data_IF_783393333275
#
_entry.id   IF_783393333275
#
_cell.length_a   1.000
_cell.length_b   1.000
_cell.length_c   1.000
_cell.angle_alpha   90.00
_cell.angle_beta   90.00
_cell.angle_gamma   90.00
#
_symmetry.space_group_name_H-M   'P 1'
#
loop_
_entity.id
_entity.type
_entity.pdbx_description
1 polymer ?
#
# COMPACT_ATOMS: atom_id res chain seq x y z
N UNK A 1 29.17 63.46 -23.88
CA UNK A 1 29.56 62.85 -22.50
C UNK A 1 28.59 62.27 -22.41
N UNK A 2 28.38 60.93 -22.79
CA UNK A 2 28.58 59.66 -21.77
C UNK A 2 26.90 59.99 -20.69
N UNK A 3 25.66 59.51 -20.96
CA UNK A 3 25.04 58.07 -21.04
C UNK A 3 25.02 58.12 -19.22
N UNK A 4 23.89 57.96 -19.19
CA UNK A 4 23.55 57.12 -17.85
C UNK A 4 22.18 56.47 -18.05
N UNK A 5 22.30 54.87 -18.93
CA UNK A 5 21.74 54.03 -19.14
C UNK A 5 20.14 53.62 -18.38
N UNK A 6 19.24 53.75 -18.58
CA UNK A 6 18.06 53.29 -17.58
C UNK A 6 18.23 51.41 -17.51
N UNK A 7 18.80 50.92 -16.64
CA UNK A 7 18.75 49.36 -16.64
C UNK A 7 17.56 48.84 -16.05
N UNK A 8 16.88 48.76 -16.61
CA UNK A 8 15.71 48.08 -16.55
C UNK A 8 15.77 46.46 -16.31
N UNK A 9 16.21 46.02 -14.43
CA UNK A 9 16.22 45.03 -14.09
C UNK A 9 15.20 44.07 -14.28
N UNK A 10 14.97 43.30 -15.71
CA UNK A 10 14.17 42.34 -15.44
C UNK A 10 13.91 41.70 -14.41
N UNK A 11 13.81 41.30 -13.69
CA UNK A 11 13.55 39.95 -12.17
C UNK A 11 13.04 38.92 -12.83
N UNK A 12 13.11 37.90 -13.85
CA UNK A 12 13.16 36.45 -14.34
C UNK A 12 13.04 35.88 -13.21
N UNK A 13 12.08 35.49 -12.52
CA UNK A 13 11.34 34.27 -11.34
C UNK A 13 11.46 33.20 -12.02
N UNK A 14 12.31 32.30 -12.66
CA UNK A 14 11.84 30.68 -12.83
C UNK A 14 11.87 30.33 -11.60
N UNK A 15 10.46 29.99 -11.68
CA UNK A 15 9.50 28.54 -10.65
C UNK A 15 10.20 27.66 -10.89
N UNK A 16 11.62 27.15 -10.65
CA UNK A 16 11.78 25.75 -11.23
C UNK A 16 10.92 24.85 -10.00
N UNK A 17 9.78 24.09 -10.68
CA UNK A 17 9.13 23.54 -9.68
C UNK A 17 10.20 22.36 -9.68
N UNK A 18 10.66 22.22 -8.53
CA UNK A 18 11.50 21.02 -8.16
C UNK A 18 10.57 19.89 -7.90
N UNK A 19 10.36 18.99 -8.82
CA UNK A 19 9.33 17.71 -8.35
C UNK A 19 10.18 16.83 -7.13
N UNK A 20 9.06 17.24 -6.04
CA UNK A 20 9.79 15.89 -4.52
C UNK A 20 9.79 14.53 -5.10
N UNK A 21 10.21 13.96 -5.99
CA UNK A 21 10.44 12.26 -5.31
C UNK A 21 10.41 11.96 -4.28
N UNK A 22 8.74 11.53 -3.73
CA UNK A 22 9.17 10.15 -2.01
C UNK A 22 9.52 9.04 -2.57
N UNK A 23 10.15 8.53 -2.09
CA UNK A 23 10.83 6.91 -2.44
C UNK A 23 9.90 6.44 -1.28
N UNK A 24 9.38 5.14 -1.43
CA UNK A 24 9.28 3.99 -0.18
C UNK A 24 9.75 4.09 0.56
N UNK A 25 11.00 4.17 0.72
CA UNK A 25 11.98 4.22 1.61
C UNK A 25 12.18 5.61 2.21
N UNK A 26 11.41 5.93 2.56
CA UNK A 26 11.36 7.38 3.06
C UNK A 26 10.22 7.47 3.95
N UNK A 27 9.40 6.40 4.07
CA UNK A 27 8.31 6.18 4.30
C UNK A 27 8.62 4.92 5.90
N UNK A 28 8.50 5.30 7.15
CA UNK A 28 8.41 4.09 7.94
C UNK A 28 6.95 3.08 7.84
N UNK A 29 6.86 1.91 7.13
CA UNK A 29 6.04 1.45 7.12
C UNK A 29 5.68 0.16 7.85
N UNK A 30 4.41 -0.35 8.16
CA UNK A 30 4.46 -1.18 9.45
C UNK A 30 3.18 -1.79 8.90
N UNK A 31 3.05 -3.30 9.28
CA UNK A 31 1.43 -3.73 9.42
C UNK A 31 0.82 -4.31 10.83
N UNK A 32 -0.11 -4.85 10.92
CA UNK A 32 -0.68 -5.23 12.28
C UNK A 32 -1.39 -5.76 11.89
N UNK A 33 -2.10 -7.06 12.32
CA UNK A 33 -3.39 -7.79 12.64
C UNK A 33 -4.03 -7.56 13.86
N UNK A 34 -5.01 -6.81 13.83
CA UNK A 34 -5.65 -6.56 15.22
C UNK A 34 -6.69 -7.68 15.72
N UNK A 35 -7.29 -8.34 15.30
CA UNK A 35 -7.87 -9.16 15.83
C UNK A 35 -9.49 -8.37 16.28
N UNK A 36 -9.89 -7.92 15.48
CA UNK A 36 -10.79 -6.69 16.26
C UNK A 36 -12.26 -7.34 16.44
N UNK A 37 -12.23 -8.23 15.79
CA UNK A 37 -13.89 -9.09 16.72
C UNK A 37 -14.03 -9.26 18.18
N UNK A 38 -13.36 -9.46 18.90
CA UNK A 38 -13.14 -8.98 20.30
C UNK A 38 -13.47 -7.76 21.31
N UNK A 39 -14.34 -8.01 21.99
CA UNK A 39 -15.35 -7.30 22.89
C UNK A 39 -14.43 -5.66 23.03
N UNK A 40 -13.32 -5.66 22.66
CA UNK A 40 -12.39 -4.56 23.05
C UNK A 40 -11.86 -3.98 22.52
N UNK A 41 -12.39 -3.82 20.85
CA UNK A 41 -11.95 -3.19 19.38
C UNK A 41 -11.22 -1.77 19.96
N UNK A 42 -12.23 -1.30 20.68
CA UNK A 42 -12.27 0.52 20.68
C UNK A 42 -10.96 1.14 21.25
N UNK A 43 -10.77 -0.10 22.26
CA UNK A 43 -9.40 0.08 22.80
C UNK A 43 -7.98 -0.40 22.21
N UNK A 44 -7.87 -1.13 21.42
CA UNK A 44 -6.79 -1.65 20.28
C UNK A 44 -6.78 -0.20 19.69
N UNK A 45 -7.63 0.39 18.89
CA UNK A 45 -7.45 1.14 18.18
C UNK A 45 -7.04 2.34 18.74
N UNK A 46 -7.58 3.32 19.92
CA UNK A 46 -6.92 4.27 20.63
C UNK A 46 -5.59 4.20 21.17
N UNK A 47 -5.62 2.67 21.68
CA UNK A 47 -4.11 2.60 22.54
C UNK A 47 -3.13 2.07 21.80
N UNK A 48 -3.29 1.02 21.49
CA UNK A 48 -1.88 0.09 20.23
C UNK A 48 -1.66 0.74 19.10
N UNK A 49 -2.72 0.98 18.08
CA UNK A 49 -2.46 1.56 16.67
C UNK A 49 -2.22 2.90 16.89
N UNK A 50 -2.76 3.70 18.20
CA UNK A 50 -2.58 5.38 18.60
C UNK A 50 -1.03 5.38 18.48
N UNK A 51 -0.35 4.42 18.95
CA UNK A 51 0.94 3.85 19.68
C UNK A 51 1.78 3.87 18.73
N UNK A 52 1.77 3.09 17.11
CA UNK A 52 2.70 2.82 15.76
C UNK A 52 2.18 3.98 15.70
N UNK A 53 1.43 4.57 15.27
CA UNK A 53 1.50 6.08 14.51
C UNK A 53 2.07 7.02 15.38
N UNK A 54 2.19 6.89 16.58
CA UNK A 54 2.92 8.50 17.58
C UNK A 54 3.93 8.54 18.14
N UNK A 55 4.58 9.79 17.62
CA UNK A 55 6.11 9.85 18.12
C UNK A 55 7.04 9.79 17.15
N UNK A 56 8.42 10.32 17.15
CA UNK A 56 9.23 10.48 15.92
C UNK A 56 9.43 8.87 15.61
N UNK A 57 9.20 8.51 16.20
CA UNK A 57 9.59 6.64 15.40
C UNK A 57 8.32 5.91 14.96
N UNK A 58 7.36 6.85 15.24
CA UNK A 58 5.85 6.58 14.21
C UNK A 58 6.16 5.95 12.96
N UNK A 59 5.48 4.55 12.69
CA UNK A 59 4.77 4.54 11.17
C UNK A 59 3.97 5.93 10.49
N UNK A 60 4.62 5.61 9.61
CA UNK A 60 4.28 7.17 8.76
C UNK A 60 3.02 6.53 7.93
N UNK A 61 2.82 4.85 7.45
CA UNK A 61 1.66 4.14 7.15
C UNK A 61 1.82 2.78 8.10
N UNK A 62 0.56 2.78 8.21
CA UNK A 62 0.14 1.49 8.79
C UNK A 62 -0.97 0.76 8.40
N UNK A 63 -0.64 -0.60 7.97
CA UNK A 63 -1.32 -1.21 7.60
C UNK A 63 -2.00 -2.42 8.51
N UNK A 64 -3.58 -2.20 8.51
CA UNK A 64 -4.19 -2.87 9.91
C UNK A 64 -5.32 -4.17 9.14
N UNK A 65 -5.04 -5.33 9.42
CA UNK A 65 -6.24 -6.45 9.14
C UNK A 65 -7.01 -6.95 10.42
N UNK A 66 -8.20 -7.48 10.14
CA UNK A 66 -9.15 -8.12 10.82
C UNK A 66 -9.38 -6.64 11.85
N UNK A 67 -9.26 -5.33 11.36
CA UNK A 67 -9.81 -4.18 11.75
C UNK A 67 -10.78 -4.14 12.96
N UNK A 68 -11.81 -4.51 12.36
CA UNK A 68 -13.12 -4.38 13.15
C UNK A 68 -13.99 -3.22 13.10
N UNK A 69 -14.74 -2.60 14.21
CA UNK A 69 -14.65 -1.41 13.65
C UNK A 69 -14.03 -0.04 13.81
N UNK A 70 -13.94 0.87 13.28
CA UNK A 70 -13.20 1.75 13.04
C UNK A 70 -13.14 2.17 14.34
N UNK A 71 -12.19 3.89 15.50
CA UNK A 71 -12.71 4.11 16.26
C UNK A 71 -13.50 5.09 16.24
N UNK A 72 -14.67 5.66 17.36
CA UNK A 72 -15.54 6.19 17.37
C UNK A 72 -15.06 7.30 16.91
N UNK A 73 -13.95 8.12 17.26
CA UNK A 73 -13.79 9.37 17.24
C UNK A 73 -13.34 9.81 15.62
N UNK A 74 -13.21 8.78 14.86
CA UNK A 74 -12.84 8.96 13.54
C UNK A 74 -14.36 9.15 12.35
N UNK A 75 -13.96 10.26 11.63
CA UNK A 75 -14.87 10.74 10.88
C UNK A 75 -14.81 11.18 8.96
N UNK A 76 -15.70 10.06 9.05
CA UNK A 76 -15.88 10.14 7.46
C UNK A 76 -15.23 11.64 6.65
N UNK A 77 -14.68 10.97 5.15
CA UNK A 77 -14.41 12.45 4.75
C UNK A 77 -15.59 11.83 3.20
N UNK A 78 -15.70 12.94 2.57
CA UNK A 78 -16.10 12.73 1.42
C UNK A 78 -15.40 11.92 0.08
N UNK A 79 -14.42 11.73 0.21
CA UNK A 79 -13.79 10.78 -0.65
C UNK A 79 -13.75 9.10 0.03
N UNK A 80 -13.87 8.28 -1.42
CA UNK A 80 -14.30 7.46 -1.62
C UNK A 80 -13.38 6.87 -3.09
N UNK A 81 -12.33 5.79 -2.85
CA UNK A 81 -11.79 5.54 -3.67
C UNK A 81 -12.38 4.51 -4.13
N UNK A 82 -12.67 4.20 -5.05
CA UNK A 82 -13.72 2.72 -6.25
C UNK A 82 -13.04 2.85 -7.43
N UNK A 83 -11.95 1.40 -7.37
CA UNK A 83 -11.94 1.68 -9.11
C UNK A 83 -11.96 -0.28 -9.53
N UNK A 84 -13.41 -0.22 -9.68
CA UNK A 84 -14.14 -2.00 -9.09
C UNK A 84 -14.03 -2.40 -7.62
N UNK A 85 -14.82 -3.09 -7.22
CA UNK A 85 -14.68 -3.76 -6.00
C UNK A 85 -15.60 -2.75 -4.61
N UNK A 86 -14.85 -3.62 -3.76
CA UNK A 86 -15.26 -3.06 -2.60
C UNK A 86 -14.66 -1.72 -2.50
N UNK A 87 -15.86 -0.45 -2.02
CA UNK A 87 -15.34 0.96 -1.92
C UNK A 87 -14.23 0.84 -0.88
N UNK A 88 -13.30 1.72 -0.93
CA UNK A 88 -12.76 2.27 0.07
C UNK A 88 -13.08 3.63 0.51
N UNK A 89 -13.28 3.64 1.72
CA UNK A 89 -13.80 5.16 1.98
C UNK A 89 -12.72 5.67 2.81
N UNK A 90 -12.28 6.89 3.10
CA UNK A 90 -11.45 7.31 3.54
C UNK A 90 -12.01 8.31 5.04
N UNK A 91 -11.54 8.18 6.12
CA UNK A 91 -11.78 9.02 7.30
C UNK A 91 -10.50 9.67 8.00
N UNK A 92 -11.01 10.63 8.32
CA UNK A 92 -9.64 11.41 9.25
C UNK A 92 -10.23 11.12 10.49
N UNK A 93 -8.65 10.86 11.59
CA UNK A 93 -8.73 10.18 12.43
C UNK A 93 -7.76 11.55 13.25
N UNK A 94 -8.37 12.36 14.19
CA UNK A 94 -7.21 13.03 15.59
C UNK A 94 -6.52 11.73 16.55
N UNK A 95 -5.18 11.56 16.42
CA UNK A 95 -4.62 11.03 17.44
C UNK A 95 -3.89 12.01 18.54
N UNK A 96 -4.31 13.23 18.62
CA UNK A 96 -4.23 14.22 19.43
C UNK A 96 -4.99 14.70 19.86
N UNK A 97 -5.21 16.19 20.47
CA UNK A 97 -6.20 16.63 21.41
C UNK A 97 -6.43 17.66 20.13
N UNK A 98 -7.78 18.37 20.83
CA UNK A 98 -8.76 19.91 20.34
C UNK A 98 -7.08 20.52 19.87
N UNK A 99 -6.58 20.88 21.02
CA UNK A 99 -5.42 22.19 21.49
C UNK A 99 -4.42 21.92 20.87
N UNK A 100 -3.85 20.38 20.59
CA UNK A 100 -3.19 19.87 19.55
C UNK A 100 -3.15 18.70 18.49
N UNK A 101 -3.87 19.18 17.34
CA UNK A 101 -4.06 18.34 16.47
C UNK A 101 -2.72 17.23 15.79
N UNK A 102 -3.36 16.08 15.73
CA UNK A 102 -2.18 15.15 15.16
C UNK A 102 -3.07 14.37 14.27
N UNK A 103 -3.52 14.75 13.64
CA UNK A 103 -4.75 14.23 12.04
C UNK A 103 -3.80 13.07 11.42
N UNK A 104 -4.12 11.80 11.24
CA UNK A 104 -3.94 10.59 10.06
C UNK A 104 -5.17 10.48 9.47
N UNK A 105 -5.17 10.35 7.84
CA UNK A 105 -6.07 9.29 7.06
C UNK A 105 -5.51 7.45 7.48
N UNK A 106 -7.24 7.59 7.39
CA UNK A 106 -8.18 5.97 7.72
C UNK A 106 -8.28 5.48 5.91
N UNK A 107 -7.74 4.64 5.21
CA UNK A 107 -8.45 4.21 4.51
C UNK A 107 -9.01 2.72 4.41
N UNK A 108 -10.69 2.85 4.86
CA UNK A 108 -11.13 1.71 5.29
C UNK A 108 -12.16 0.91 3.89
N UNK A 109 -12.02 -0.01 4.54
CA UNK A 109 -13.08 -1.33 3.11
C UNK A 109 -13.22 -2.27 4.66
N UNK A 110 -14.56 -2.28 5.04
CA UNK A 110 -15.28 -3.46 5.17
C UNK A 110 -15.19 -4.69 4.47
N UNK A 111 -14.32 -5.50 4.52
CA UNK A 111 -14.79 -6.78 4.21
C UNK A 111 -14.91 -7.73 5.10
N UNK A 112 -16.46 -6.87 5.94
CA UNK A 112 -17.68 -7.95 6.96
C UNK A 112 -18.50 -8.27 5.56
N UNK A 113 -18.31 -9.91 5.36
CA UNK A 113 -19.38 -10.24 5.59
C UNK A 113 -19.48 -11.58 6.06
N UNK A 114 -20.02 -11.83 7.48
CA UNK A 114 -19.98 -13.21 7.84
C UNK A 114 -20.44 -14.70 6.56
N UNK A 115 -20.42 -14.41 5.31
CA UNK A 115 -20.24 -15.45 4.35
C UNK A 115 -19.18 -16.07 4.21
N UNK A 116 -18.58 -17.03 4.38
CA UNK A 116 -17.40 -17.63 3.11
C UNK A 116 -18.22 -17.74 1.93
N UNK A 117 -17.39 -16.96 0.61
CA UNK A 117 -17.61 -16.79 -0.63
C UNK A 117 -17.79 -15.60 -1.04
N UNK A 118 -16.65 -15.17 -1.07
CA UNK A 118 -17.12 -14.09 -2.43
C UNK A 118 -16.50 -12.78 -2.58
N UNK A 119 -15.32 -12.66 -1.80
CA UNK A 119 -14.43 -11.43 -1.74
C UNK A 119 -13.50 -11.37 -2.93
N UNK A 120 -12.86 -10.35 -3.99
CA UNK A 120 -11.48 -10.33 -4.70
C UNK A 120 -10.44 -9.14 -3.72
N UNK A 121 -9.18 -9.64 -3.70
CA UNK A 121 -8.29 -8.95 -3.16
C UNK A 121 -6.70 -9.07 -3.72
N UNK A 122 -6.35 -8.24 -3.42
CA UNK A 122 -4.95 -8.18 -3.74
C UNK A 122 -4.02 -7.93 -2.59
N UNK A 123 -2.78 -8.38 -2.19
CA UNK A 123 -1.79 -7.95 -1.60
C UNK A 123 -0.64 -8.33 -2.02
N UNK A 124 0.30 -7.26 -2.22
CA UNK A 124 1.57 -7.00 -2.48
C UNK A 124 2.68 -7.01 -1.78
N UNK A 125 4.18 -6.96 -1.92
CA UNK A 125 4.96 -7.09 -1.17
C UNK A 125 6.32 -7.72 -1.56
N UNK A 126 7.35 -7.79 -0.22
CA UNK A 126 8.28 -8.57 -0.18
C UNK A 126 7.62 -9.75 1.15
N UNK A 127 7.43 -10.75 0.88
CA UNK A 127 6.82 -11.75 1.20
C UNK A 127 8.01 -12.51 1.99
N UNK A 128 9.59 -12.27 1.94
CA UNK A 128 10.47 -13.32 2.27
C UNK A 128 10.62 -14.93 1.99
N UNK A 129 9.80 -14.96 0.77
CA UNK A 129 9.23 -16.45 0.44
C UNK A 129 8.79 -16.56 -0.72
N UNK A 130 9.61 -17.56 -1.49
CA UNK A 130 9.43 -17.69 -3.29
C UNK A 130 8.17 -18.34 -3.27
N UNK A 131 7.76 -17.55 -4.40
CA UNK A 131 5.94 -18.13 -4.93
C UNK A 131 6.08 -19.32 -5.23
N UNK A 132 7.25 -20.15 -5.60
CA UNK A 132 7.01 -21.95 -5.75
C UNK A 132 6.51 -21.97 -4.18
N UNK A 133 7.26 -22.13 -3.21
CA UNK A 133 6.82 -22.10 -1.81
C UNK A 133 5.33 -21.77 -1.82
N UNK A 134 5.02 -20.58 -1.60
CA UNK A 134 3.51 -20.12 -1.26
C UNK A 134 2.48 -21.67 -2.31
N UNK A 135 2.94 -21.53 -3.74
CA UNK A 135 2.22 -22.52 -4.35
C UNK A 135 1.79 -23.56 -3.52
N UNK A 136 3.15 -24.11 -3.28
CA UNK A 136 2.95 -25.11 -2.96
C UNK A 136 1.84 -25.45 -1.81
N UNK A 137 2.16 -24.15 -0.41
CA UNK A 137 1.47 -24.09 0.61
C UNK A 137 0.14 -24.47 -0.12
N UNK A 138 -0.36 -23.58 -0.64
CA UNK A 138 -1.66 -23.35 -1.38
C UNK A 138 -2.48 -24.52 -1.72
N UNK A 139 -1.63 -25.34 -2.24
CA UNK A 139 -2.44 -26.80 -2.48
C UNK A 139 -2.60 -27.90 -1.46
N UNK A 140 -2.61 -27.40 -0.62
CA UNK A 140 -2.78 -28.23 0.67
C UNK A 140 -4.25 -27.61 0.99
N UNK A 141 -4.56 -26.21 0.41
CA UNK A 141 -6.14 -25.71 0.68
C UNK A 141 -6.53 -25.44 -0.77
N UNK A 142 -7.24 -26.58 -1.24
CA UNK A 142 -7.60 -26.27 -2.67
C UNK A 142 -8.46 -25.58 -3.32
N UNK A 143 -9.45 -25.48 -2.11
CA UNK A 143 -10.80 -24.33 -2.26
C UNK A 143 -10.30 -22.91 -2.20
N UNK A 144 -8.60 -22.41 -1.69
CA UNK A 144 -8.19 -21.58 -1.80
C UNK A 144 -7.20 -21.26 -2.89
N UNK A 145 -6.68 -22.55 -3.13
CA UNK A 145 -5.63 -22.51 -4.91
C UNK A 145 -6.44 -22.18 -5.80
N UNK A 146 -7.46 -22.31 -6.18
CA UNK A 146 -8.17 -22.55 -7.43
C UNK A 146 -8.88 -21.21 -7.53
N UNK A 147 -8.40 -20.34 -6.63
CA UNK A 147 -9.24 -18.93 -6.86
C UNK A 147 -8.00 -17.88 -6.55
N UNK A 148 -6.68 -18.57 -6.58
CA UNK A 148 -5.83 -17.55 -6.10
C UNK A 148 -4.84 -17.58 -7.10
N UNK A 149 -4.51 -16.42 -7.72
CA UNK A 149 -2.71 -16.19 -8.32
C UNK A 149 -1.97 -15.20 -7.73
N UNK A 150 -0.63 -16.22 -8.12
CA UNK A 150 0.51 -15.42 -7.47
C UNK A 150 0.95 -14.88 -9.06
N UNK A 151 1.64 -13.38 -8.81
CA UNK A 151 1.54 -12.53 -10.14
C UNK A 151 3.23 -12.51 -9.27
N UNK A 152 4.23 -12.86 -10.29
CA UNK A 152 5.63 -12.71 -9.71
C UNK A 152 6.62 -12.19 -10.96
N UNK A 153 7.15 -11.28 -10.67
CA UNK A 153 8.26 -10.99 -12.35
C UNK A 153 9.24 -12.41 -12.41
N UNK A 154 9.57 -12.87 -13.62
CA UNK A 154 10.96 -13.54 -14.04
C UNK A 154 11.81 -13.44 -13.70
N UNK A 155 12.46 -12.27 -13.38
CA UNK A 155 13.94 -11.72 -12.62
C UNK A 155 14.26 -11.93 -11.22
N UNK A 156 14.89 -12.42 -10.90
CA UNK A 156 15.27 -11.74 -9.09
C UNK A 156 15.02 -10.81 -8.71
N UNK A 157 14.52 -10.71 -7.75
CA UNK A 157 14.11 -9.47 -7.06
C UNK A 157 14.57 -8.68 -5.65
N UNK A 158 15.51 -10.14 -5.78
CA UNK A 158 16.64 -9.84 -4.37
C UNK A 158 18.05 -10.01 -4.71
N UNK A 159 18.96 -9.60 -4.09
CA UNK A 159 20.76 -9.80 -4.70
C UNK A 159 21.54 -11.08 -4.55
N UNK A 160 20.28 -11.95 -3.61
CA UNK A 160 20.70 -13.59 -3.53
C UNK A 160 20.31 -14.22 -4.71
N UNK A 161 19.60 -13.77 -5.57
CA UNK A 161 19.17 -14.34 -6.83
C UNK A 161 17.44 -15.17 -6.45
N UNK A 162 17.16 -14.80 -5.60
CA UNK A 162 15.36 -15.15 -5.37
C UNK A 162 14.51 -14.42 -5.77
N UNK A 163 13.46 -14.14 -5.86
CA UNK A 163 12.56 -13.93 -6.21
C UNK A 163 11.57 -13.52 -4.86
N UNK A 164 11.37 -12.39 -4.33
CA UNK A 164 10.66 -12.55 -2.63
C UNK A 164 9.61 -11.02 -2.74
N UNK A 165 9.74 -10.11 -3.93
CA UNK A 165 8.60 -9.44 -4.15
C UNK A 165 7.61 -9.71 -5.59
N UNK A 166 6.59 -10.07 -5.01
CA UNK A 166 5.68 -10.79 -6.13
C UNK A 166 4.08 -9.90 -5.26
N UNK A 167 3.33 -10.48 -6.10
CA UNK A 167 1.74 -9.55 -5.67
C UNK A 167 1.42 -11.33 -5.38
N UNK A 168 -0.06 -11.44 -4.78
CA UNK A 168 -1.38 -12.38 -4.92
C UNK A 168 -2.43 -11.71 -5.10
N UNK A 169 -3.27 -12.28 -6.26
CA UNK A 169 -4.86 -11.74 -6.28
C UNK A 169 -5.30 -12.99 -5.89
N UNK A 170 -6.55 -12.95 -5.39
CA UNK A 170 -7.63 -13.75 -4.57
C UNK A 170 -8.90 -13.49 -5.71
N UNK A 171 -9.49 -13.98 -6.41
CA UNK A 171 -11.37 -14.23 -6.39
C UNK A 171 -11.55 -15.13 -6.04
N UNK A 172 -12.89 -14.77 -4.88
CA UNK A 172 -13.52 -16.33 -4.47
C UNK A 172 -14.75 -16.95 -5.34
N UNK A 173 -14.94 -15.82 -6.39
CA UNK A 173 -16.07 -16.25 -7.56
C UNK A 173 -15.44 -16.85 -8.66
N UNK A 174 -14.14 -15.88 -9.26
CA UNK A 174 -13.78 -16.22 -10.69
C UNK A 174 -12.76 -17.49 -10.29
N UNK A 175 -12.52 -18.58 -10.87
CA UNK A 175 -11.46 -19.65 -10.85
C UNK A 175 -10.30 -18.91 -11.96
N UNK A 176 -9.15 -19.11 -11.13
CA UNK A 176 -7.76 -18.99 -11.61
C UNK A 176 -7.40 -18.55 -13.07
N UNK A 177 -8.14 -20.01 -13.76
CA UNK A 177 -7.87 -19.51 -15.53
C UNK A 177 -8.46 -18.11 -15.73
N UNK A 178 -9.90 -18.31 -15.49
CA UNK A 178 -10.65 -16.93 -15.82
C UNK A 178 -10.15 -15.44 -15.47
N UNK A 179 -9.63 -15.67 -14.31
CA UNK A 179 -8.70 -14.29 -13.20
C UNK A 179 -7.75 -14.13 -14.10
N UNK A 180 -6.70 -15.11 -14.79
CA UNK A 180 -5.60 -14.92 -15.37
C UNK A 180 -6.13 -14.60 -16.84
N UNK A 181 -6.90 -14.04 -17.55
CA UNK A 181 -7.94 -13.00 -18.65
C UNK A 181 -7.37 -12.18 -18.43
N UNK A 182 -7.53 -11.40 -17.11
CA UNK A 182 -7.58 -10.00 -16.60
C UNK A 182 -5.70 -10.28 -16.29
N UNK A 183 -5.08 -10.12 -17.37
CA UNK A 183 -3.62 -10.46 -17.54
C UNK A 183 -3.07 -9.16 -16.82
N UNK A 184 -2.59 -9.89 -15.44
CA UNK A 184 -1.75 -8.46 -14.26
C UNK A 184 0.20 -8.90 -14.88
N UNK A 185 0.40 -8.25 -15.52
CA UNK A 185 1.78 -8.92 -15.63
C UNK A 185 3.37 -7.80 -14.25
N UNK A 186 4.27 -8.50 -13.64
CA UNK A 186 5.00 -8.20 -13.16
C UNK A 186 6.23 -7.97 -13.61
N UNK A 187 7.05 -7.08 -13.59
CA UNK A 187 8.44 -6.30 -13.93
C UNK A 187 9.02 -6.05 -13.17
N UNK A 188 10.50 -6.42 -13.52
CA UNK A 188 11.24 -5.23 -12.65
C UNK A 188 11.46 -3.22 -13.78
N UNK A 189 11.47 -2.42 -12.45
CA UNK A 189 11.31 -1.28 -13.01
C UNK A 189 12.96 -0.67 -13.59
N UNK A 190 13.55 -1.88 -14.09
CA UNK A 190 14.89 -1.25 -14.27
C UNK A 190 14.92 -0.08 -15.49
N UNK A 191 14.33 0.59 -15.87
CA UNK A 191 13.98 1.81 -16.52
C UNK A 191 13.81 2.99 -16.25
N UNK A 192 13.60 3.21 -14.58
CA UNK A 192 13.37 4.16 -13.87
C UNK A 192 14.44 4.61 -13.12
N UNK A 193 15.54 3.79 -12.88
CA UNK A 193 16.77 3.89 -11.95
C UNK A 193 17.87 5.04 -12.36
N UNK A 194 17.62 6.05 -12.04
CA UNK A 194 18.91 6.58 -12.18
C UNK A 194 20.34 6.28 -10.37
N UNK A 195 21.27 5.99 -10.94
CA UNK A 195 22.13 5.53 -10.05
C UNK A 195 21.83 5.91 -8.47
N UNK A 196 22.10 4.49 -7.58
CA UNK A 196 22.32 4.62 -5.97
C UNK A 196 20.84 3.89 -5.38
N UNK A 197 20.40 2.67 -5.61
CA UNK A 197 19.50 2.08 -4.32
C UNK A 197 21.00 1.04 -3.73
N UNK A 198 20.77 1.47 -2.76
CA UNK A 198 21.91 0.75 -1.38
C UNK A 198 21.31 -0.56 -0.92
N UNK A 199 20.02 -0.89 -1.96
CA UNK A 199 18.83 -1.99 -1.57
C UNK A 199 19.37 -3.25 -2.06
N UNK A 200 19.31 -4.26 -1.38
CA UNK A 200 19.54 -5.62 -1.94
C UNK A 200 17.95 -6.07 -2.20
N UNK A 201 17.31 -5.52 -2.26
CA UNK A 201 15.63 -5.63 -3.30
C UNK A 201 15.58 -4.97 -4.54
N UNK A 202 15.28 -5.13 -5.97
CA UNK A 202 14.77 -4.40 -6.90
C UNK A 202 13.49 -4.22 -7.46
N UNK A 203 12.79 -3.25 -7.36
CA UNK A 203 11.77 -2.62 -7.38
C UNK A 203 10.86 -3.33 -8.38
N UNK A 204 9.33 -3.96 -8.16
CA UNK A 204 8.79 -4.99 -8.90
C UNK A 204 7.63 -3.59 -9.35
N UNK A 205 7.27 -3.31 -10.52
CA UNK A 205 5.95 -2.95 -11.03
C UNK A 205 4.71 -4.30 -11.35
N UNK A 206 3.62 -3.79 -10.89
CA UNK A 206 2.47 -4.98 -11.35
C UNK A 206 1.39 -3.78 -12.09
N UNK A 207 1.30 -4.02 -13.63
CA UNK A 207 0.63 -3.20 -14.48
C UNK A 207 0.10 -4.61 -15.30
N UNK A 208 -1.43 -3.84 -15.82
CA UNK A 208 -2.29 -4.90 -16.95
C UNK A 208 -1.44 -4.81 -18.20
N UNK A 209 -1.50 -5.98 -18.82
CA UNK A 209 -1.18 -5.92 -19.96
C UNK A 209 -2.08 -5.87 -20.97
N UNK A 210 -1.98 -4.76 -21.44
CA UNK A 210 -2.76 -3.97 -22.85
C UNK A 210 -3.17 -5.32 -24.00
#
# INVERSE_FOLDING_TARGET
MQWVKQLNVVFCTMLFSFSSYANLSDFKVATWNLQGSSAVNESKWNINVRQLLSGEQGADILMVQEAGSLPSSAVRTSRVIQHGGTPIEEYTWNLGTRSRPNMVYIYYSRLDVGARRGYSWMVVGDFNRAPVNLEAALRQEPAVSENTIIIAPTEPTHRSGNILDYAILHDAHLPRREQARERIGASLMLNQLRSQITSDHFPVSFVRDR
#
